data_IF_641275555452
#
_entry.id   IF_641275555452
#
_cell.length_a   1.000
_cell.length_b   1.000
_cell.length_c   1.000
_cell.angle_alpha   90.00
_cell.angle_beta   90.00
_cell.angle_gamma   90.00
#
_symmetry.space_group_name_H-M   'P 1'
#
loop_
_entity.id
_entity.type
_entity.pdbx_description
1 polymer ?
#
# COMPACT_ATOMS: atom_id res chain seq x y z
N UNK A 1 10.54 15.88 17.84
CA UNK A 1 8.80 16.28 17.04
C UNK A 1 8.59 15.25 16.26
N UNK A 2 9.88 15.37 14.94
CA UNK A 2 9.70 14.44 13.82
C UNK A 2 8.69 13.31 13.82
N UNK A 3 9.00 12.08 14.96
CA UNK A 3 8.60 11.14 15.16
C UNK A 3 7.40 10.75 15.35
N UNK A 4 6.51 11.51 16.37
CA UNK A 4 5.21 11.76 16.22
C UNK A 4 4.46 12.05 15.23
N UNK A 5 4.68 13.13 14.39
CA UNK A 5 4.17 13.53 13.39
C UNK A 5 4.27 12.19 12.10
N UNK A 6 5.52 11.49 12.19
CA UNK A 6 5.25 10.11 11.22
C UNK A 6 4.47 9.09 11.64
N UNK A 7 4.64 9.06 13.10
CA UNK A 7 3.76 7.83 13.60
C UNK A 7 2.10 8.31 13.55
N UNK A 8 1.61 9.44 13.84
CA UNK A 8 0.38 9.92 12.74
C UNK A 8 -0.05 10.30 11.56
N UNK A 9 0.51 10.00 10.50
CA UNK A 9 0.47 9.44 8.83
C UNK A 9 0.73 8.23 8.78
N UNK A 10 1.44 7.29 9.26
CA UNK A 10 1.22 6.17 9.67
C UNK A 10 -0.06 5.76 10.00
N UNK A 11 -0.48 5.88 11.04
CA UNK A 11 -1.98 6.04 11.50
C UNK A 11 -3.15 6.32 10.68
N UNK A 12 -2.92 7.43 9.98
CA UNK A 12 -4.04 8.05 9.28
C UNK A 12 -3.88 7.26 7.47
N UNK A 13 -2.60 6.90 7.03
CA UNK A 13 -2.75 6.27 5.89
C UNK A 13 -3.12 4.98 5.74
N UNK A 14 -3.11 4.34 7.43
CA UNK A 14 -3.96 2.72 7.57
C UNK A 14 -5.08 2.64 7.24
N UNK A 15 -5.90 3.94 8.30
CA UNK A 15 -7.10 3.96 8.33
C UNK A 15 -7.80 4.65 7.44
N UNK A 16 -7.32 5.45 6.31
CA UNK A 16 -8.12 5.22 4.89
C UNK A 16 -7.89 4.78 4.05
N UNK A 17 -6.81 3.32 4.04
CA UNK A 17 -7.38 2.20 3.40
C UNK A 17 -8.81 1.24 3.73
N UNK A 18 -9.67 1.56 4.58
CA UNK A 18 -10.82 1.64 4.60
C UNK A 18 -11.52 1.03 5.95
N UNK A 19 -13.11 1.09 6.20
CA UNK A 19 -13.63 1.11 6.91
C UNK A 19 -12.98 -0.59 8.22
N UNK A 20 -12.76 -1.53 7.26
CA UNK A 20 -12.65 -2.70 7.92
C UNK A 20 -11.12 -2.46 8.49
N UNK A 21 -9.87 -1.75 7.98
CA UNK A 21 -9.00 -1.28 8.62
C UNK A 21 -9.15 -0.33 9.85
N UNK A 22 -9.72 0.62 9.79
CA UNK A 22 -9.99 1.04 11.18
C UNK A 22 -10.50 0.43 12.09
N UNK A 23 -11.51 -0.59 11.88
CA UNK A 23 -11.75 -0.88 13.04
C UNK A 23 -11.25 -2.32 13.45
N UNK A 24 -9.71 -2.75 12.88
CA UNK A 24 -8.74 -3.68 13.00
C UNK A 24 -7.91 -2.84 13.78
N UNK A 25 -7.43 -1.32 13.11
CA UNK A 25 -6.48 -0.45 14.01
C UNK A 25 -7.22 0.09 15.59
N UNK A 26 -8.71 0.59 15.66
CA UNK A 26 -9.09 0.33 17.01
C UNK A 26 -8.98 -0.76 17.71
N UNK A 27 -9.06 -1.76 17.59
CA UNK A 27 -9.19 -3.60 18.26
C UNK A 27 -7.37 -3.82 18.75
N UNK A 28 -6.73 -3.30 17.66
CA UNK A 28 -5.46 -3.59 18.17
C UNK A 28 -4.99 -2.20 19.09
N UNK A 29 -5.26 -1.19 19.03
CA UNK A 29 -5.01 -0.18 20.34
C UNK A 29 -5.31 -0.47 21.33
N UNK A 30 -6.24 -1.82 21.73
CA UNK A 30 -7.29 -2.54 22.79
C UNK A 30 -6.14 -3.37 23.19
N UNK A 31 -4.92 -4.05 23.14
CA UNK A 31 -4.07 -5.05 22.94
C UNK A 31 -2.53 -4.08 23.56
N UNK A 32 -1.39 -4.87 24.31
CA UNK A 32 -0.86 -4.58 24.73
C UNK A 32 0.55 -4.69 23.78
N UNK A 33 0.61 -4.35 23.05
CA UNK A 33 1.16 -4.53 21.48
C UNK A 33 1.83 -3.11 20.91
N UNK A 34 3.07 -3.32 20.09
CA UNK A 34 3.44 -2.21 19.75
C UNK A 34 2.65 -2.17 18.16
N UNK A 35 1.37 -1.03 17.84
CA UNK A 35 0.32 -1.11 16.94
C UNK A 35 1.52 -0.35 15.59
N UNK A 36 2.59 0.61 15.98
CA UNK A 36 3.28 1.00 14.89
C UNK A 36 3.39 0.09 13.98
N UNK A 37 3.99 -0.99 14.75
CA UNK A 37 5.17 -2.18 13.93
C UNK A 37 4.15 -2.85 12.96
N UNK A 38 2.73 -3.13 13.48
CA UNK A 38 1.54 -4.03 12.42
C UNK A 38 1.25 -3.33 11.54
N UNK A 39 1.04 -2.12 12.20
CA UNK A 39 0.43 -1.13 10.94
C UNK A 39 1.73 -0.76 9.91
N UNK A 40 2.71 -0.75 9.76
CA UNK A 40 3.68 -0.59 8.99
C UNK A 40 4.04 -1.85 8.22
N UNK A 41 3.75 -3.17 8.87
CA UNK A 41 3.96 -4.06 7.99
C UNK A 41 2.53 -4.36 6.94
N UNK A 42 1.31 -4.26 7.49
CA UNK A 42 0.08 -4.30 7.04
C UNK A 42 0.31 -3.43 5.99
N UNK A 43 0.67 -1.93 6.31
CA UNK A 43 0.93 -1.38 4.73
C UNK A 43 2.09 -1.73 3.81
N UNK A 44 3.02 -2.32 4.32
CA UNK A 44 3.80 -3.00 3.04
C UNK A 44 3.42 -4.15 2.33
N UNK A 45 2.50 -5.09 3.26
CA UNK A 45 1.75 -5.90 2.49
C UNK A 45 0.61 -5.60 1.62
N UNK A 46 -0.15 -4.08 2.08
CA UNK A 46 -0.73 -3.23 1.44
C UNK A 46 -0.28 -3.32 -0.41
N UNK A 47 1.31 -2.81 0.14
CA UNK A 47 1.91 -2.30 -0.97
C UNK A 47 2.36 -3.25 -1.64
N UNK A 48 2.73 -4.34 -1.28
CA UNK A 48 3.52 -5.70 -2.41
C UNK A 48 2.33 -6.60 -2.76
N UNK A 49 1.34 -6.56 -1.98
CA UNK A 49 -0.52 -7.56 -3.03
C UNK A 49 -1.04 -6.77 -3.07
N UNK A 50 -1.57 -5.76 -2.94
CA UNK A 50 -2.52 -4.81 -3.19
C UNK A 50 -3.61 -4.89 -2.11
N UNK A 51 -4.35 -3.59 -2.25
CA UNK A 51 -5.25 -2.61 -0.97
C UNK A 51 -6.23 -3.83 -1.19
N UNK A 52 -7.05 -4.41 -1.89
CA UNK A 52 -8.23 -5.44 -2.24
C UNK A 52 -7.99 -7.18 -1.13
N UNK A 53 -7.05 -7.44 -1.31
CA UNK A 53 -6.47 -8.66 -1.56
C UNK A 53 -6.18 -8.60 0.99
N UNK A 54 -5.46 -7.70 0.93
CA UNK A 54 -5.12 -7.38 2.16
C UNK A 54 -6.64 -7.00 3.11
N UNK A 55 -7.06 -6.16 2.71
CA UNK A 55 -8.56 -5.85 3.11
C UNK A 55 -9.01 -7.17 3.62
N UNK A 56 -9.34 -7.99 2.72
CA UNK A 56 -10.05 -9.46 2.60
C UNK A 56 -9.47 -10.34 3.80
N UNK A 57 -8.34 -10.03 3.57
CA UNK A 57 -7.34 -10.95 4.69
C UNK A 57 -7.87 -10.21 6.14
N UNK A 58 -7.73 -8.71 6.56
CA UNK A 58 -7.99 -8.72 7.73
C UNK A 58 -9.47 -8.19 8.37
N UNK A 59 -10.63 -8.84 7.01
CA UNK A 59 -11.85 -8.83 7.41
C UNK A 59 -11.82 -10.17 7.69
N UNK A 60 -10.98 -10.84 7.35
CA UNK A 60 -11.20 -12.51 7.88
C UNK A 60 -10.31 -12.57 9.14
N UNK A 61 -9.20 -11.58 9.47
CA UNK A 61 -8.53 -11.94 11.23
C UNK A 61 -9.51 -11.61 12.03
N UNK A 62 -10.68 -10.39 11.69
CA UNK A 62 -12.07 -9.98 12.71
C UNK A 62 -12.50 -10.58 12.87
N UNK A 63 -12.66 -11.73 11.18
CA UNK A 63 -13.94 -12.89 12.08
C UNK A 63 -13.35 -13.84 13.01
N UNK A 64 -11.57 -13.57 13.13
CA UNK A 64 -10.94 -14.84 14.04
C UNK A 64 -10.83 -14.67 15.22
N UNK A 65 -11.15 -13.21 15.71
CA UNK A 65 -10.31 -11.79 16.56
C UNK A 65 -9.07 -11.66 16.45
N UNK A 66 -8.33 -12.21 15.50
CA UNK A 66 -6.56 -12.34 16.30
C UNK A 66 -6.27 -10.71 15.18
N UNK A 67 -5.78 -9.94 16.17
CA UNK A 67 -5.13 -9.00 15.58
C UNK A 67 -3.64 -8.46 15.63
N UNK A 68 -2.81 -9.40 14.83
CA UNK A 68 -1.60 -9.69 14.34
C UNK A 68 -1.54 -9.20 13.10
N UNK A 69 0.30 -8.94 12.67
CA UNK A 69 -0.14 -8.91 10.98
C UNK A 69 0.36 -10.03 10.57
N UNK A 70 0.85 -10.80 11.40
CA UNK A 70 1.81 -12.09 10.93
C UNK A 70 0.63 -12.93 10.73
N UNK A 71 -0.30 -12.96 11.52
CA UNK A 71 -1.65 -13.97 10.70
C UNK A 71 -2.13 -13.13 10.21
N UNK A 72 -2.52 -11.59 9.26
CA UNK A 72 -3.29 -11.61 8.31
C UNK A 72 -2.55 -11.96 7.29
N UNK A 73 -1.20 -11.82 7.39
CA UNK A 73 -0.05 -12.41 6.42
C UNK A 73 -0.58 -13.99 5.80
N UNK A 74 -0.44 -14.67 7.03
CA UNK A 74 -0.43 -16.16 7.03
C UNK A 74 -1.86 -16.04 5.84
N UNK A 75 -3.15 -15.78 5.94
CA UNK A 75 -4.46 -16.27 5.88
C UNK A 75 -4.00 -15.05 4.32
N UNK A 76 -3.30 -14.08 4.11
CA UNK A 76 -3.30 -13.71 2.56
C UNK A 76 -2.86 -14.35 1.87
N UNK A 77 -1.34 -15.35 2.09
CA UNK A 77 -0.93 -16.11 1.48
C UNK A 77 -1.47 -17.25 1.19
N UNK A 78 -2.29 -18.03 2.16
CA UNK A 78 -2.99 -18.75 2.37
C UNK A 78 -3.94 -19.06 0.67
N UNK A 79 -5.03 -18.07 1.08
CA UNK A 79 -5.97 -17.56 -0.20
C UNK A 79 -5.41 -17.36 -1.43
N UNK A 80 -3.76 -16.95 -1.30
CA UNK A 80 -3.64 -16.90 -3.02
C UNK A 80 -2.71 -17.86 -3.55
N UNK A 81 -2.12 -19.23 -2.51
CA UNK A 81 -2.07 -20.36 -2.41
C UNK A 81 -3.56 -21.16 -3.49
N UNK A 82 -4.25 -21.49 -2.65
CA UNK A 82 -5.56 -21.48 -2.87
C UNK A 82 -6.17 -21.53 -4.65
N UNK A 83 -5.83 -19.83 -4.88
CA UNK A 83 -5.94 -19.77 -6.39
C UNK A 83 -4.81 -19.83 -6.92
N UNK A 84 -3.41 -20.43 -7.12
CA UNK A 84 -2.93 -20.95 -7.70
C UNK A 84 -1.79 -19.35 -8.27
N UNK A 85 -2.55 -18.36 -7.38
CA UNK A 85 -1.60 -16.81 -7.70
C UNK A 85 -0.59 -16.89 -7.11
N UNK A 86 0.75 -16.61 -7.93
CA UNK A 86 2.29 -16.66 -7.76
C UNK A 86 2.68 -15.55 -6.76
N UNK A 87 3.21 -15.65 -5.90
CA UNK A 87 3.45 -14.90 -5.08
C UNK A 87 4.56 -13.28 -5.80
N UNK A 88 3.99 -12.48 -6.20
CA UNK A 88 4.95 -10.97 -6.39
C UNK A 88 6.36 -10.81 -5.79
N UNK A 89 7.13 -10.92 -6.54
CA UNK A 89 8.82 -10.78 -6.43
C UNK A 89 8.63 -9.20 -5.52
N UNK A 90 8.92 -9.16 -4.50
CA UNK A 90 9.36 -7.57 -3.86
C UNK A 90 10.51 -7.24 -4.58
N UNK A 91 10.44 -5.60 -4.85
CA UNK A 91 11.14 -5.38 -5.86
C UNK A 91 12.41 -4.70 -4.79
N UNK A 92 13.88 -5.61 -4.83
CA UNK A 92 14.87 -4.76 -4.06
C UNK A 92 16.35 -4.24 -5.19
N UNK A 93 16.07 -3.20 -5.38
CA UNK A 93 16.61 -2.57 -5.92
C UNK A 93 17.74 -3.12 -5.22
N UNK A 94 19.56 -2.71 -5.82
CA UNK A 94 20.59 -2.59 -5.34
C UNK A 94 21.18 -1.26 -4.73
N UNK A 95 20.34 -0.56 -5.31
CA UNK A 95 21.02 1.13 -4.85
C UNK A 95 19.75 1.56 -5.06
N UNK A 96 19.53 1.82 -3.62
CA UNK A 96 17.95 2.68 -3.20
C UNK A 96 18.33 3.93 -3.88
N UNK A 97 19.34 4.84 -3.12
CA UNK A 97 20.08 6.21 -3.52
C UNK A 97 19.94 6.68 -4.68
N UNK A 98 20.16 5.98 -5.69
CA UNK A 98 19.53 5.88 -7.43
C UNK A 98 18.34 6.24 -7.59
N UNK A 99 17.44 5.89 -6.69
CA UNK A 99 15.83 5.61 -7.28
C UNK A 99 15.39 7.38 -6.89
N UNK A 100 16.07 7.28 -5.56
CA UNK A 100 15.28 8.59 -4.89
C UNK A 100 16.11 9.85 -5.40
N UNK A 101 16.96 10.13 -5.72
CA UNK A 101 18.19 10.77 -7.00
C UNK A 101 18.06 11.34 -8.03
N UNK A 102 17.08 10.52 -8.75
CA UNK A 102 16.24 10.69 -10.28
C UNK A 102 15.60 11.87 -10.34
N UNK A 103 15.90 13.20 -11.08
CA UNK A 103 15.13 13.94 -11.58
C UNK A 103 15.13 13.58 -12.81
N UNK A 104 13.28 14.01 -13.66
CA UNK A 104 13.18 13.26 -14.49
C UNK A 104 12.30 14.77 -15.21
N UNK A 105 13.01 15.21 -15.89
CA UNK A 105 12.34 16.55 -16.59
C UNK A 105 10.63 16.19 -16.84
N UNK A 106 9.65 17.24 -16.66
CA UNK A 106 8.40 16.91 -16.94
C UNK A 106 8.29 16.44 -18.79
N UNK A 107 7.53 15.82 -18.83
CA UNK A 107 7.68 15.55 -20.51
C UNK A 107 6.92 16.41 -21.14
N UNK A 108 7.40 16.96 -22.37
CA UNK A 108 6.36 17.71 -23.20
C UNK A 108 5.41 17.16 -23.57
N UNK A 109 4.11 17.52 -23.30
CA UNK A 109 2.83 17.50 -23.50
C UNK A 109 2.61 17.41 -25.57
N UNK A 110 3.09 18.77 -26.03
CA UNK A 110 3.21 18.68 -27.46
C UNK A 110 3.74 17.94 -28.39
N UNK A 111 4.35 17.05 -27.86
CA UNK A 111 4.87 16.34 -28.87
C UNK A 111 4.36 14.61 -28.92
N UNK A 112 3.44 14.61 -28.04
CA UNK A 112 2.66 13.53 -28.42
C UNK A 112 1.30 14.42 -29.40
N UNK A 113 0.60 15.44 -29.01
CA UNK A 113 -0.43 16.52 -30.13
C UNK A 113 0.28 16.33 -31.55
N UNK A 114 1.88 16.35 -31.91
CA UNK A 114 2.34 16.90 -32.90
C UNK A 114 2.42 14.88 -33.50
N UNK A 115 2.46 13.64 -32.41
CA UNK A 115 2.22 12.64 -33.06
C UNK A 115 1.15 12.13 -33.28
N UNK A 116 -0.06 12.18 -32.90
CA UNK A 116 -1.35 12.39 -32.79
C UNK A 116 -2.21 12.67 -34.01
N UNK A 117 -1.56 13.95 -34.89
CA UNK A 117 -2.03 14.93 -35.39
C UNK A 117 -3.25 15.77 -34.84
N UNK A 118 -3.40 15.67 -33.74
CA UNK A 118 -4.52 16.25 -33.09
C UNK A 118 -4.57 17.64 -32.63
N UNK A 119 -3.28 18.32 -33.26
CA UNK A 119 -3.18 19.60 -33.54
C UNK A 119 -4.09 20.39 -34.63
N UNK A 120 -4.73 19.97 -34.95
CA UNK A 120 -5.46 20.79 -35.42
C UNK A 120 -5.93 22.48 -35.32
N UNK A 121 -5.62 23.26 -36.28
CA UNK A 121 -6.24 24.45 -36.53
C UNK A 121 -6.80 25.36 -35.19
N UNK A 122 -5.79 26.11 -35.14
CA UNK A 122 -5.90 28.05 -34.70
C UNK A 122 -6.59 27.94 -36.38
N UNK A 123 -7.88 28.63 -36.38
CA UNK A 123 -8.41 29.23 -37.01
C UNK A 123 -8.44 31.06 -36.57
N UNK A 124 -7.91 31.54 -38.00
CA UNK A 124 -8.13 32.78 -37.53
C UNK A 124 -9.43 33.41 -38.10
#
# INVERSE_FOLDING_TARGET
MRQRTRAHQLENSFDALGEVARQFHLKLQTRPVKTTHHLRRLLSLVHLYGRPEVLAAIARAHQYETYDAAYVESILLQERRRREIPSPTPLRPKRQELIDEIDVEDPDLASYDRLFGTGEAEEE
#
